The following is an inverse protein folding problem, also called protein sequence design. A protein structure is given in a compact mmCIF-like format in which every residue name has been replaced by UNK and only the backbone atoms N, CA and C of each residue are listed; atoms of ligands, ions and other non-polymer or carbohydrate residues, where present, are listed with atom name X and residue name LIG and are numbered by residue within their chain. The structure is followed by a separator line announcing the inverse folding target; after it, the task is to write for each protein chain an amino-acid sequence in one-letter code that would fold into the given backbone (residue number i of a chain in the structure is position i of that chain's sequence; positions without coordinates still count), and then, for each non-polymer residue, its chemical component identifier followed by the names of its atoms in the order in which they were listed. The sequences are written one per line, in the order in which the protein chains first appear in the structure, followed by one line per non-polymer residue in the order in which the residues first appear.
data_IF_963322239018
#
_entry.id   IF_963322239018
#
_cell.length_a   1.000
_cell.length_b   1.000
_cell.length_c   1.000
_cell.angle_alpha   90.00
_cell.angle_beta   90.00
_cell.angle_gamma   90.00
#
_symmetry.space_group_name_H-M   'P 1'
#
loop_
_entity.id
_entity.type
_entity.pdbx_description
1 polymer ?
#
# COMPACT_ATOMS: atom_id res chain seq x y z
N UNK A 1 14.15 2.57 22.72
CA UNK A 1 15.51 3.04 22.41
C UNK A 1 16.19 3.88 23.06
N UNK A 2 17.19 3.61 23.28
CA UNK A 2 18.15 5.09 23.99
C UNK A 2 18.29 6.35 23.59
N UNK A 3 18.61 7.57 24.16
CA UNK A 3 18.50 8.71 23.28
C UNK A 3 19.10 9.16 22.28
N UNK A 4 20.58 8.50 22.91
CA UNK A 4 21.75 8.85 21.71
C UNK A 4 21.48 7.57 20.20
N UNK A 5 20.56 6.66 20.78
CA UNK A 5 20.01 5.65 18.86
C UNK A 5 19.35 6.99 18.42
N UNK A 6 18.71 7.33 19.04
CA UNK A 6 17.50 8.33 17.99
C UNK A 6 18.07 9.43 17.41
N UNK A 7 19.18 9.93 17.91
CA UNK A 7 19.68 11.06 17.74
C UNK A 7 21.00 10.32 16.67
N UNK A 8 21.44 9.51 16.45
CA UNK A 8 22.19 8.78 15.47
C UNK A 8 20.87 8.76 13.74
N UNK A 9 20.16 7.77 14.04
CA UNK A 9 19.57 7.97 13.31
C UNK A 9 18.47 9.25 12.59
N UNK A 10 18.80 10.01 13.35
CA UNK A 10 18.12 11.25 12.78
C UNK A 10 19.06 12.38 12.27
N UNK A 11 20.40 11.93 12.57
CA UNK A 11 21.56 12.64 12.04
C UNK A 11 22.13 11.70 10.43
N UNK A 12 22.21 10.39 10.25
CA UNK A 12 22.03 9.65 9.29
C UNK A 12 20.64 10.12 8.15
N UNK A 13 19.48 10.07 8.70
CA UNK A 13 18.47 10.24 7.93
C UNK A 13 18.46 12.05 7.54
N UNK A 14 19.19 12.95 8.18
CA UNK A 14 19.35 14.29 7.51
C UNK A 14 20.70 14.26 6.52
N UNK A 15 21.28 13.46 6.84
CA UNK A 15 22.87 13.48 5.81
C UNK A 15 22.43 13.03 4.68
N UNK A 16 21.26 11.30 4.40
CA UNK A 16 20.65 11.06 3.34
C UNK A 16 19.78 11.94 2.68
N UNK A 17 19.09 12.73 3.71
CA UNK A 17 17.68 13.67 2.97
C UNK A 17 18.88 14.48 2.25
N UNK A 18 19.79 14.91 2.52
CA UNK A 18 20.44 16.63 2.18
C UNK A 18 21.21 15.84 0.65
N UNK A 19 21.45 14.76 0.97
CA UNK A 19 21.98 14.05 -0.95
C UNK A 19 21.20 13.67 -1.75
N UNK A 20 19.95 12.98 -1.28
CA UNK A 20 18.88 12.66 -2.06
C UNK A 20 18.25 13.59 -2.61
N UNK A 21 17.86 14.81 -2.25
CA UNK A 21 17.34 15.75 -2.63
C UNK A 21 18.07 16.35 -4.00
N UNK A 22 18.73 16.15 -4.30
CA UNK A 22 19.29 16.64 -5.41
C UNK A 22 19.48 15.52 -6.64
N UNK A 23 19.76 14.49 -6.23
CA UNK A 23 20.15 13.36 -7.27
C UNK A 23 18.96 12.80 -7.63
N UNK A 24 17.92 12.37 -6.67
CA UNK A 24 16.82 11.83 -6.80
C UNK A 24 15.51 11.89 -6.16
N UNK A 25 14.16 12.36 -7.00
CA UNK A 25 13.24 12.28 -6.42
C UNK A 25 12.52 11.26 -5.50
N UNK A 26 12.93 9.96 -6.11
CA UNK A 26 12.43 8.16 -5.70
C UNK A 26 13.56 8.48 -4.37
N UNK A 27 14.98 8.79 -4.41
CA UNK A 27 15.23 8.45 -3.29
C UNK A 27 14.86 9.12 -1.54
N UNK A 28 14.11 10.10 -2.29
CA UNK A 28 13.60 10.73 -1.56
C UNK A 28 12.43 10.03 -0.54
N UNK A 29 12.07 8.96 -1.25
CA UNK A 29 10.91 8.13 -0.79
C UNK A 29 11.02 7.59 1.57
N UNK A 30 12.28 6.81 1.20
CA UNK A 30 12.53 6.50 2.46
C UNK A 30 12.92 7.78 3.34
N UNK A 31 13.11 9.07 2.66
CA UNK A 31 13.53 9.60 4.04
C UNK A 31 12.03 10.30 4.32
N UNK A 32 11.21 10.34 3.39
CA UNK A 32 9.81 10.79 3.83
C UNK A 32 8.91 9.67 4.81
N UNK A 33 9.21 8.44 4.31
CA UNK A 33 8.88 7.60 5.49
C UNK A 33 9.36 7.66 6.99
N UNK A 34 10.67 7.67 7.07
CA UNK A 34 11.19 7.81 8.03
C UNK A 34 11.59 8.93 9.18
N UNK A 35 11.47 10.29 8.34
CA UNK A 35 10.77 11.00 9.06
C UNK A 35 9.65 11.69 9.61
N UNK A 36 7.93 10.64 9.09
CA UNK A 36 7.11 10.77 9.28
C UNK A 36 6.87 9.76 10.60
N UNK A 37 8.00 9.05 10.61
CA UNK A 37 8.21 7.89 11.74
C UNK A 37 8.56 8.60 12.29
N UNK A 38 9.36 9.30 12.72
CA UNK A 38 10.53 9.84 14.01
C UNK A 38 9.42 10.91 14.48
N UNK A 39 8.50 11.55 13.71
CA UNK A 39 7.52 12.78 14.29
C UNK A 39 6.23 12.03 14.50
N UNK A 40 5.85 10.67 14.41
CA UNK A 40 4.58 9.96 14.70
C UNK A 40 5.33 9.67 16.00
N UNK A 41 6.00 8.81 16.24
CA UNK A 41 6.51 8.27 17.60
C UNK A 41 7.44 8.89 18.23
N UNK A 42 8.22 9.85 18.28
CA UNK A 42 9.43 10.29 19.02
C UNK A 42 8.86 11.65 19.30
N UNK A 43 7.86 12.48 18.33
CA UNK A 43 7.78 13.63 18.78
C UNK A 43 8.25 14.72 17.23
N UNK A 44 7.64 15.65 17.01
CA UNK A 44 7.58 16.59 16.34
C UNK A 44 9.37 17.12 16.27
N UNK A 45 9.91 17.27 17.79
CA UNK A 45 11.10 18.07 17.69
C UNK A 45 12.53 16.98 16.70
N UNK A 46 12.54 15.68 16.68
CA UNK A 46 12.96 15.01 15.67
C UNK A 46 12.93 15.22 14.19
N UNK A 47 11.89 15.97 13.97
CA UNK A 47 11.42 16.36 12.22
C UNK A 47 12.23 17.20 11.65
N UNK A 48 12.79 18.49 12.76
CA UNK A 48 13.54 19.24 12.55
C UNK A 48 14.71 20.01 11.86
N UNK A 49 15.71 18.35 12.76
CA UNK A 49 16.97 18.74 12.27
C UNK A 49 16.96 18.46 10.58
N UNK A 50 15.72 17.37 10.76
CA UNK A 50 15.35 16.83 9.33
C UNK A 50 15.21 17.46 8.29
N UNK A 51 14.28 18.26 8.45
CA UNK A 51 14.07 18.96 7.02
C UNK A 51 14.83 20.29 7.49
N UNK A 52 16.22 20.68 8.52
CA UNK A 52 16.87 21.63 8.37
C UNK A 52 18.18 21.34 7.50
N UNK A 53 18.42 19.97 7.36
CA UNK A 53 19.57 19.39 6.76
C UNK A 53 18.97 19.46 5.11
N UNK A 54 17.82 18.85 4.52
CA UNK A 54 17.48 19.11 3.61
C UNK A 54 17.77 20.76 3.08
N UNK A 55 16.73 21.36 3.59
CA UNK A 55 16.75 22.88 2.99
C UNK A 55 18.32 23.44 3.10
N UNK A 56 19.41 22.93 3.98
CA UNK A 56 20.71 23.55 3.56
C UNK A 56 21.40 22.49 2.59
N UNK A 57 20.67 21.11 2.19
CA UNK A 57 21.55 20.78 1.44
C UNK A 57 20.89 20.94 0.29
N UNK A 58 20.12 21.06 -0.05
CA UNK A 58 19.44 21.87 -1.63
C UNK A 58 19.83 23.13 -1.52
N UNK A 59 20.21 24.04 -0.73
CA UNK A 59 20.61 25.21 -1.11
C UNK A 59 22.51 24.95 -1.51
N UNK A 60 22.93 24.00 -0.86
CA UNK A 60 24.37 24.03 -0.23
C UNK A 60 24.87 23.13 -2.06
N UNK A 61 23.80 22.82 -2.40
CA UNK A 61 24.67 21.21 -3.71
C UNK A 61 23.10 21.68 -5.14
N UNK A 62 22.44 22.32 -5.06
CA UNK A 62 21.96 22.69 -6.05
C UNK A 62 21.24 23.98 -6.64
N UNK A 63 21.63 24.93 -5.63
CA UNK A 63 20.97 26.15 -5.59
C UNK A 63 19.68 26.01 -5.48
N UNK A 64 18.68 27.36 -5.49
CA UNK A 64 17.08 27.49 -5.24
C UNK A 64 16.85 27.94 -6.37
N UNK A 65 16.34 26.97 -7.19
CA UNK A 65 15.82 26.89 -8.26
C UNK A 65 14.42 26.44 -7.85
N UNK A 66 12.96 27.49 -9.05
CA UNK A 66 11.20 26.77 -8.66
C UNK A 66 11.33 25.27 -8.46
N UNK A 67 12.19 23.99 -9.52
CA UNK A 67 11.43 22.84 -9.24
C UNK A 67 11.93 22.59 -7.75
N UNK A 68 13.59 22.78 -7.62
CA UNK A 68 13.89 22.27 -6.02
C UNK A 68 12.99 22.78 -5.23
N UNK A 69 12.84 24.04 -5.06
CA UNK A 69 11.85 24.49 -4.17
C UNK A 69 10.43 24.11 -3.74
N UNK A 70 9.92 23.77 -4.95
CA UNK A 70 8.88 22.89 -4.90
C UNK A 70 8.90 21.52 -4.46
N UNK A 71 9.92 21.14 -4.98
CA UNK A 71 10.22 19.74 -4.68
C UNK A 71 10.25 19.74 -2.50
N UNK A 72 10.68 20.64 -2.08
CA UNK A 72 11.48 20.44 -1.08
C UNK A 72 10.03 20.90 -0.22
N UNK A 73 9.34 22.20 -0.75
CA UNK A 73 7.78 22.03 -0.06
C UNK A 73 6.91 20.88 -0.16
N UNK A 74 6.76 20.29 -1.00
CA UNK A 74 6.29 19.21 -1.13
C UNK A 74 6.67 17.97 -0.29
N UNK A 75 7.71 17.73 0.09
CA UNK A 75 8.21 16.74 0.75
C UNK A 75 7.50 17.09 2.38
N UNK A 76 7.76 18.81 2.83
CA UNK A 76 7.48 19.15 3.67
C UNK A 76 6.16 18.80 4.40
N UNK A 77 5.21 19.11 3.08
CA UNK A 77 3.47 19.00 3.77
C UNK A 77 3.43 17.32 3.46
N UNK A 78 4.19 16.13 2.84
CA UNK A 78 4.15 14.96 2.81
C UNK A 78 4.15 14.64 4.24
N UNK A 79 5.48 15.07 4.99
CA UNK A 79 6.06 14.25 6.26
C UNK A 79 4.43 15.38 7.13
N UNK A 80 4.62 16.66 7.43
CA UNK A 80 3.59 17.00 7.87
C UNK A 80 2.19 16.44 7.95
N UNK A 81 1.60 16.15 7.08
CA UNK A 81 1.02 15.20 6.51
C UNK A 81 0.37 13.91 7.32
N UNK A 82 1.38 13.05 7.04
CA UNK A 82 1.44 11.73 7.22
C UNK A 82 2.05 11.91 9.06
N UNK A 83 2.59 12.66 9.46
CA UNK A 83 2.21 12.87 10.76
C UNK A 83 1.63 13.23 11.74
N UNK A 84 0.16 14.19 11.21
CA UNK A 84 -0.66 14.55 11.70
C UNK A 84 -2.18 12.95 11.05
N UNK A 85 -1.59 12.37 10.13
CA UNK A 85 -2.55 11.40 10.53
C UNK A 85 -2.51 10.27 11.18
N UNK A 86 -0.87 10.09 11.53
CA UNK A 86 -0.49 9.23 12.35
C UNK A 86 -1.03 9.40 13.78
N UNK A 87 -0.92 10.90 14.14
CA UNK A 87 -1.47 11.83 15.37
C UNK A 87 -2.99 11.72 15.82
N UNK A 88 -3.77 11.49 14.40
CA UNK A 88 -5.02 11.60 14.96
C UNK A 88 -5.52 10.47 14.75
N UNK A 89 -4.50 9.56 14.71
CA UNK A 89 -5.00 7.67 14.14
C UNK A 89 -6.44 7.94 13.25
N UNK A 90 -5.82 8.56 12.32
CA UNK A 90 -6.73 8.56 10.78
C UNK A 90 -6.86 6.96 10.11
N UNK A 91 -8.04 6.84 9.76
CA UNK A 91 -7.50 5.46 8.69
C UNK A 91 -6.87 5.80 7.66
N UNK A 92 -5.82 4.50 7.39
CA UNK A 92 -4.87 4.28 6.05
C UNK A 92 -4.87 4.96 4.76
N UNK A 93 -6.58 4.46 4.55
CA UNK A 93 -7.35 5.20 3.31
C UNK A 93 -7.35 6.88 3.14
N UNK A 94 -7.23 7.53 4.13
CA UNK A 94 -6.95 8.85 4.24
C UNK A 94 -5.40 9.38 3.48
N UNK A 95 -4.81 8.82 4.69
CA UNK A 95 -3.33 9.07 4.75
C UNK A 95 -2.69 8.76 2.93
N UNK A 96 -3.60 7.67 2.90
CA UNK A 96 -2.82 7.01 1.47
C UNK A 96 -2.91 8.47 0.19
N UNK A 97 -4.84 8.44 0.30
CA UNK A 97 -5.82 9.62 -0.55
C UNK A 97 -4.82 10.63 -0.35
N UNK A 98 -4.67 11.51 0.49
CA UNK A 98 -4.32 13.17 0.56
C UNK A 98 -2.73 12.92 0.31
N UNK A 99 -2.06 12.10 0.52
CA UNK A 99 -0.09 11.77 0.45
C UNK A 99 -0.53 11.93 -1.17
N UNK A 100 -1.10 10.87 -2.15
CA UNK A 100 -1.25 11.13 -3.26
C UNK A 100 -1.66 12.05 -4.13
N UNK A 101 -2.59 12.85 -3.68
CA UNK A 101 -3.08 14.31 -3.94
C UNK A 101 -2.26 15.19 -3.57
N UNK A 102 -1.06 15.17 -2.59
CA UNK A 102 -0.25 16.04 -2.31
C UNK A 102 1.44 16.17 -2.83
N UNK A 103 1.41 14.53 -3.50
CA UNK A 103 2.50 14.20 -4.43
C UNK A 103 2.56 14.27 -5.78
N UNK A 104 0.95 14.72 -5.95
CA UNK A 104 0.60 14.50 -7.52
C UNK A 104 0.27 16.65 -7.60
N UNK A 105 -0.03 16.94 -7.11
CA UNK A 105 -0.19 18.28 -6.93
C UNK A 105 1.40 19.07 -6.88
N UNK A 106 1.97 18.28 -6.42
CA UNK A 106 3.75 18.49 -5.77
C UNK A 106 4.58 18.34 -7.23
N UNK A 107 4.46 16.64 -8.00
CA UNK A 107 5.05 16.93 -9.49
C UNK A 107 4.56 18.04 -10.74
N UNK A 108 3.16 17.85 -10.49
CA UNK A 108 2.57 19.09 -11.46
C UNK A 108 3.38 20.47 -10.99
N UNK A 109 2.91 20.89 -10.21
CA UNK A 109 3.74 22.36 -9.74
C UNK A 109 5.44 22.33 -10.28
N UNK A 110 5.49 21.81 -9.58
CA UNK A 110 7.68 21.34 -10.02
C UNK A 110 7.68 21.64 -11.07
N UNK A 111 6.89 20.81 -12.45
CA UNK A 111 7.31 20.76 -14.05
C UNK A 111 6.43 22.07 -14.20
N UNK A 112 5.20 22.90 -14.10
CA UNK A 112 4.46 23.45 -14.52
C UNK A 112 4.90 24.84 -14.02
N UNK A 113 4.97 25.03 -13.17
CA UNK A 113 5.58 26.13 -12.56
C UNK A 113 6.57 27.23 -13.10
N UNK A 114 7.92 26.65 -13.39
CA UNK A 114 8.83 27.55 -14.23
C UNK A 114 8.27 28.41 -15.60
N UNK A 115 7.42 27.09 -15.66
CA UNK A 115 6.91 27.74 -17.44
C UNK A 115 5.63 28.81 -17.45
N UNK A 116 5.07 28.78 -16.64
CA UNK A 116 3.72 29.55 -15.99
C UNK A 116 4.38 30.62 -15.47
N UNK A 117 5.57 31.08 -14.86
CA UNK A 117 6.25 31.97 -14.26
C UNK A 117 6.77 32.77 -15.25
N UNK A 118 7.39 31.63 -16.51
CA UNK A 118 7.70 32.29 -17.74
C UNK A 118 6.82 32.85 -18.59
N UNK A 119 5.45 32.84 -18.67
CA UNK A 119 4.56 33.24 -19.25
C UNK A 119 4.03 32.49 -20.43
N UNK A 120 4.38 31.63 -20.62
CA UNK A 120 4.52 29.99 -21.11
C UNK A 120 3.48 28.86 -21.13
N UNK A 121 3.17 27.91 -21.80
CA UNK A 121 1.97 26.75 -21.14
C UNK A 121 2.86 26.29 -20.24
N UNK A 122 2.28 25.31 -19.13
CA UNK A 122 2.70 24.78 -18.43
C UNK A 122 3.95 23.42 -18.63
N UNK A 123 3.45 22.89 -19.87
CA UNK A 123 4.31 21.42 -20.22
C UNK A 123 5.91 21.95 -21.11
N UNK A 124 5.52 23.52 -21.66
CA UNK A 124 6.69 24.06 -22.47
C UNK A 124 8.18 24.23 -21.56
N UNK A 125 8.56 24.14 -20.92
CA UNK A 125 9.82 23.97 -20.01
C UNK A 125 10.10 22.63 -19.93
N UNK A 126 9.15 21.58 -19.66
CA UNK A 126 9.43 20.02 -19.50
C UNK A 126 9.83 19.47 -21.02
N UNK A 127 8.82 20.10 -22.07
CA UNK A 127 9.37 19.66 -23.83
C UNK A 127 10.15 20.39 -23.70
N UNK A 128 10.77 21.42 -23.83
CA UNK A 128 12.35 22.17 -24.33
C UNK A 128 13.15 21.63 -23.61
N UNK A 129 13.15 20.97 -22.40
CA UNK A 129 14.26 20.12 -21.36
C UNK A 129 14.59 18.74 -22.14
N UNK A 130 13.20 18.09 -22.30
CA UNK A 130 13.08 16.53 -23.24
C UNK A 130 13.72 16.86 -24.21
N UNK A 131 13.23 17.73 -25.49
CA UNK A 131 14.40 17.91 -26.67
C UNK A 131 15.68 18.03 -26.68
N UNK A 132 16.21 19.09 -25.64
CA UNK A 132 17.17 19.18 -25.40
C UNK A 132 17.72 17.81 -24.92
N UNK A 133 17.39 17.00 -24.50
CA UNK A 133 18.09 16.09 -24.07
C UNK A 133 18.26 14.85 -24.73
N UNK A 134 17.55 14.31 -25.60
CA UNK A 134 17.69 13.63 -27.09
C UNK A 134 18.04 14.10 -28.10
N UNK A 135 18.16 15.50 -28.63
CA UNK A 135 18.77 16.23 -29.49
C UNK A 135 19.55 16.93 -29.43
N UNK A 136 20.20 17.04 -28.54
CA UNK A 136 21.61 17.34 -28.15
C UNK A 136 22.56 16.20 -27.27
N UNK A 137 22.58 15.81 -25.91
CA UNK A 137 23.35 15.20 -25.42
C UNK A 137 23.10 13.50 -25.88
N UNK A 138 21.94 13.03 -26.12
CA UNK A 138 21.39 11.81 -26.91
C UNK A 138 22.23 12.02 -28.31
N UNK A 139 21.98 12.51 -29.15
CA UNK A 139 21.86 12.73 -30.50
C UNK A 139 22.56 11.59 -31.40
N UNK A 140 23.78 11.38 -30.41
CA UNK A 140 25.17 10.59 -31.32
C UNK A 140 24.79 9.16 -30.88
N UNK A 141 23.99 8.86 -29.80
CA UNK A 141 23.75 7.49 -30.07
C UNK A 141 22.18 6.90 -30.11
N UNK A 142 21.18 8.15 -30.54
CA UNK A 142 20.07 7.51 -30.98
C UNK A 142 19.87 7.27 -32.77
N UNK A 143 19.49 6.56 -33.00
CA UNK A 143 19.36 6.00 -34.42
C UNK A 143 17.75 7.14 -34.97
N UNK A 144 18.20 7.14 -36.11
CA UNK A 144 17.15 8.34 -36.51
C UNK A 144 15.42 7.92 -36.13
N UNK A 145 15.33 6.27 -36.64
CA UNK A 145 13.82 5.76 -36.04
C UNK A 145 13.60 6.35 -34.91
N UNK A 146 14.57 6.34 -33.66
CA UNK A 146 14.70 6.43 -32.19
C UNK A 146 14.30 8.02 -32.21
N UNK A 147 14.84 8.98 -33.16
CA UNK A 147 14.49 10.29 -32.67
C UNK A 147 13.28 10.43 -33.23
N UNK A 148 12.42 9.93 -34.38
CA UNK A 148 11.28 10.20 -35.16
C UNK A 148 10.37 9.44 -33.95
N UNK A 149 10.60 8.51 -33.17
CA UNK A 149 10.10 7.88 -32.12
C UNK A 149 9.97 9.29 -30.76
N UNK A 150 11.07 10.01 -30.25
CA UNK A 150 11.02 10.86 -29.48
C UNK A 150 10.04 12.09 -29.88
N UNK A 151 10.57 12.56 -31.12
CA UNK A 151 9.58 13.53 -31.50
C UNK A 151 7.88 13.54 -31.56
N UNK A 152 7.43 12.38 -32.06
CA UNK A 152 6.05 11.71 -31.46
C UNK A 152 5.54 11.72 -30.22
N UNK A 153 6.05 11.37 -29.49
CA UNK A 153 6.26 11.34 -28.07
C UNK A 153 6.56 12.59 -26.97
N UNK A 154 7.05 13.69 -28.21
CA UNK A 154 6.92 14.93 -27.87
C UNK A 154 5.63 15.64 -28.17
N UNK A 155 4.81 15.20 -29.06
CA UNK A 155 4.05 15.75 -29.26
C UNK A 155 2.49 15.26 -28.42
N UNK A 156 2.51 14.17 -27.55
CA UNK A 156 1.93 13.81 -26.46
C UNK A 156 2.06 14.34 -25.24
N UNK A 157 3.06 14.49 -25.46
CA UNK A 157 3.88 15.11 -23.61
C UNK A 157 2.35 15.99 -22.57
N UNK A 158 1.60 16.98 -23.55
CA UNK A 158 1.07 18.20 -23.57
C UNK A 158 -0.62 17.25 -23.08
N UNK A 159 -0.87 15.77 -23.67
CA UNK A 159 -1.80 15.37 -22.98
C UNK A 159 -1.64 14.45 -21.57
N UNK A 160 -0.43 13.75 -21.58
CA UNK A 160 0.22 12.95 -20.52
C UNK A 160 0.60 13.21 -19.58
N UNK A 161 1.53 14.67 -19.66
CA UNK A 161 1.83 15.77 -18.17
C UNK A 161 0.84 15.21 -16.69
N UNK A 162 -0.13 15.40 -17.02
CA UNK A 162 -1.01 15.12 -15.94
C UNK A 162 -1.53 13.73 -15.20
N UNK A 163 -2.20 13.13 -16.44
CA UNK A 163 -1.82 11.66 -16.04
C UNK A 163 -0.71 10.82 -15.06
N UNK A 164 0.23 11.34 -15.92
CA UNK A 164 1.84 10.68 -14.94
C UNK A 164 2.05 11.37 -14.19
N UNK A 165 1.80 12.55 -13.70
CA UNK A 165 1.70 13.26 -12.34
C UNK A 165 0.76 12.06 -11.14
N UNK A 166 -0.50 11.95 -12.04
CA UNK A 166 -1.51 11.25 -11.17
C UNK A 166 -0.65 9.87 -10.60
N UNK A 167 -0.48 9.21 -11.72
CA UNK A 167 -0.18 7.67 -11.35
C UNK A 167 1.35 7.58 -10.81
N UNK A 168 2.03 8.49 -10.96
CA UNK A 168 3.69 8.87 -10.05
C UNK A 168 3.27 9.57 -8.52
N UNK A 169 2.60 10.08 -8.58
CA UNK A 169 1.90 10.54 -7.42
C UNK A 169 0.69 9.41 -6.54
N UNK A 170 0.48 8.16 -7.07
CA UNK A 170 -0.43 7.47 -6.55
C UNK A 170 1.05 6.19 -6.27
N UNK A 171 1.52 5.84 -6.89
CA UNK A 171 3.22 5.01 -6.98
C UNK A 171 4.16 5.14 -5.44
N UNK A 172 3.88 6.52 -5.53
CA UNK A 172 4.80 7.06 -4.32
C UNK A 172 4.42 7.09 -2.91
N UNK A 173 3.19 7.37 -2.77
CA UNK A 173 1.94 7.41 -1.74
C UNK A 173 2.05 6.07 -0.97
N UNK A 174 1.97 5.26 -1.96
CA UNK A 174 1.59 3.71 -1.81
C UNK A 174 3.14 3.41 -1.18
N UNK A 175 4.15 3.47 -1.46
CA UNK A 175 5.91 3.17 -1.60
C UNK A 175 5.61 3.70 -0.45
N UNK A 176 5.76 5.04 0.00
CA UNK A 176 5.98 5.39 1.78
C UNK A 176 4.77 5.48 2.36
N UNK A 177 3.95 4.94 2.36
CA UNK A 177 2.78 4.04 3.52
C UNK A 177 3.36 2.32 3.90
N UNK A 178 3.94 1.71 2.33
CA UNK A 178 4.57 1.15 2.89
C UNK A 178 5.71 0.50 3.60
N UNK A 179 6.96 1.62 3.13
CA UNK A 179 8.11 2.02 3.87
C UNK A 179 7.92 2.33 5.43
N UNK A 180 7.05 3.41 5.64
CA UNK A 180 6.62 3.62 6.99
C UNK A 180 5.67 2.35 7.81
N UNK A 181 5.09 1.64 7.37
CA UNK A 181 5.07 0.17 7.86
C UNK A 181 6.32 -0.18 8.41
N UNK A 182 6.93 -0.63 7.14
CA UNK A 182 8.21 -1.42 7.55
C UNK A 182 9.55 -0.66 8.22
N UNK A 183 9.22 0.53 8.91
CA UNK A 183 10.14 1.70 9.90
C UNK A 183 9.07 1.14 10.99
N UNK A 184 8.39 1.15 11.21
CA UNK A 184 7.26 0.33 12.66
C UNK A 184 7.67 -1.18 12.79
N UNK A 185 7.91 -1.63 11.74
CA UNK A 185 7.94 -3.17 12.03
C UNK A 185 9.53 -2.97 12.97
N UNK A 186 10.81 -2.72 11.75
CA UNK A 186 11.99 -2.58 12.08
C UNK A 186 12.41 -2.31 13.84
N UNK A 187 11.73 -1.03 14.06
CA UNK A 187 11.77 -0.23 15.19
C UNK A 187 10.87 -0.77 16.22
N UNK A 188 9.86 -2.23 15.87
CA UNK A 188 9.45 -2.69 16.70
C UNK A 188 8.20 -2.01 17.60
N UNK A 189 8.41 -0.83 17.04
CA UNK A 189 6.69 -0.48 17.54
C UNK A 189 5.78 -0.61 16.89
N UNK A 190 4.57 -0.60 17.96
CA UNK A 190 3.15 -0.96 17.60
C UNK A 190 2.86 -0.16 16.36
N UNK A 191 2.31 -0.79 15.57
CA UNK A 191 1.79 -0.05 14.11
C UNK A 191 0.32 0.41 14.87
N UNK A 192 0.50 1.43 14.92
CA UNK A 192 -1.48 2.54 14.90
C UNK A 192 -2.46 1.58 13.75
N UNK A 193 -2.79 0.26 14.47
CA UNK A 193 -3.67 -0.87 13.70
C UNK A 193 -3.83 -0.63 12.47
N UNK A 194 -2.13 -1.05 11.20
CA UNK A 194 -2.62 -0.97 10.14
C UNK A 194 -2.65 -2.60 9.97
N UNK A 195 -3.78 -2.56 9.53
CA UNK A 195 -4.89 -3.75 9.06
C UNK A 195 -3.50 -4.41 7.50
N UNK A 196 -2.80 -5.91 7.84
CA UNK A 196 -1.93 -6.56 6.94
C UNK A 196 -2.42 -5.95 5.41
N UNK A 197 -1.73 -5.32 4.59
CA UNK A 197 -2.35 -5.00 3.02
C UNK A 197 -3.06 -6.34 2.76
N UNK A 198 -2.94 -7.35 3.02
CA UNK A 198 -4.06 -8.93 2.58
C UNK A 198 -5.52 -8.45 3.15
N UNK A 199 -5.43 -7.36 4.13
CA UNK A 199 -7.03 -7.08 4.42
C UNK A 199 -7.49 -6.09 4.17
N UNK A 200 -6.75 -5.16 3.06
CA UNK A 200 -6.97 -4.18 2.48
C UNK A 200 -8.23 -4.11 1.59
N UNK A 201 -9.62 -3.41 2.19
CA UNK A 201 -10.90 -3.21 1.40
C UNK A 201 -11.20 -1.77 1.26
N UNK A 202 -11.30 -1.96 0.01
CA UNK A 202 -11.79 -0.47 -0.62
C UNK A 202 -13.37 -0.26 -0.32
N UNK A 203 -14.15 0.74 0.25
CA UNK A 203 -15.33 1.10 0.45
C UNK A 203 -16.44 1.10 -0.85
N UNK A 204 -17.46 0.34 -0.24
CA UNK A 204 -18.46 0.37 -1.55
C UNK A 204 -18.30 1.67 -2.31
N UNK A 205 -18.93 2.28 -1.74
CA UNK A 205 -18.92 3.76 -2.64
C UNK A 205 -18.19 4.07 -3.76
N UNK A 206 -16.40 3.62 -3.39
CA UNK A 206 -15.66 3.83 -4.62
C UNK A 206 -16.07 3.20 -5.65
N UNK A 207 -16.96 2.05 -5.59
CA UNK A 207 -17.36 1.73 -7.09
C UNK A 207 -18.34 2.62 -7.62
N UNK A 208 -19.52 2.97 -7.20
CA UNK A 208 -20.09 4.12 -7.31
C UNK A 208 -19.84 4.86 -7.45
N UNK A 209 -18.87 5.33 -7.40
CA UNK A 209 -18.12 6.11 -7.76
C UNK A 209 -17.32 6.24 -8.66
N UNK A 210 -16.67 5.49 -9.09
CA UNK A 210 -15.71 4.93 -10.61
C UNK A 210 -17.22 5.08 -11.51
N UNK A 211 -18.30 4.25 -11.40
CA UNK A 211 -19.11 4.56 -12.27
C UNK A 211 -19.54 5.96 -12.95
N UNK A 212 -19.75 6.92 -11.54
CA UNK A 212 -19.84 7.89 -12.24
C UNK A 212 -19.29 8.77 -12.93
N UNK A 213 -17.79 8.25 -12.20
CA UNK A 213 -16.86 8.83 -12.96
C UNK A 213 -16.57 8.80 -14.62
N UNK A 214 -17.01 7.15 -14.97
CA UNK A 214 -16.58 6.53 -15.76
C UNK A 214 -17.78 7.49 -17.01
N UNK A 215 -19.14 7.30 -16.71
CA UNK A 215 -20.05 8.09 -17.46
C UNK A 215 -19.56 9.41 -17.30
N UNK A 216 -18.80 10.50 -16.27
CA UNK A 216 -18.27 11.95 -17.24
C UNK A 216 -17.26 11.33 -18.33
N UNK A 217 -16.23 10.19 -17.88
CA UNK A 217 -15.01 9.86 -19.09
C UNK A 217 -15.86 9.78 -20.34
N UNK A 218 -17.32 8.66 -20.26
CA UNK A 218 -17.78 9.07 -21.81
C UNK A 218 -18.34 10.43 -22.00
N UNK A 219 -19.16 10.81 -21.14
CA UNK A 219 -19.47 12.22 -21.76
C UNK A 219 -18.38 13.83 -22.14
N UNK A 220 -17.43 13.37 -21.80
CA UNK A 220 -16.15 14.39 -21.92
C UNK A 220 -16.13 14.10 -23.33
N UNK A 221 -15.59 12.83 -23.56
CA UNK A 221 -15.12 11.93 -24.89
C UNK A 221 -16.25 12.25 -25.86
N UNK A 222 -17.91 12.30 -25.54
CA UNK A 222 -19.07 12.53 -26.96
C UNK A 222 -19.18 14.07 -27.13
N UNK A 223 -18.51 14.73 -26.39
CA UNK A 223 -18.72 16.18 -26.33
C UNK A 223 -17.65 16.70 -26.82
N UNK A 224 -16.93 16.03 -27.12
CA UNK A 224 -15.15 16.33 -28.41
C UNK A 224 -14.99 17.58 -27.49
N UNK A 225 -14.59 17.30 -26.02
CA UNK A 225 -14.23 18.47 -25.56
C UNK A 225 -12.08 18.40 -25.59
N UNK A 226 -12.26 19.99 -25.96
CA UNK A 226 -10.62 20.14 -26.08
C UNK A 226 -9.96 19.17 -24.94
N UNK A 227 -8.77 18.26 -25.47
CA UNK A 227 -7.96 17.75 -24.09
C UNK A 227 -8.88 16.56 -24.02
N UNK A 228 -9.95 16.10 -24.12
CA UNK A 228 -10.70 15.11 -23.36
C UNK A 228 -9.49 13.75 -23.65
N UNK A 229 -9.03 12.97 -24.31
CA UNK A 229 -8.26 12.38 -23.72
C UNK A 229 -7.15 12.20 -22.63
N UNK A 230 -7.04 13.62 -22.58
CA UNK A 230 -5.40 13.86 -21.22
C UNK A 230 -6.71 13.83 -19.76
N UNK A 231 -7.74 14.42 -20.14
CA UNK A 231 -8.86 14.63 -18.79
C UNK A 231 -9.60 13.16 -18.75
N UNK A 232 -9.77 12.03 -19.60
CA UNK A 232 -10.37 10.89 -19.63
C UNK A 232 -8.87 9.67 -18.34
N UNK A 233 -7.84 10.07 -19.09
CA UNK A 233 -6.60 9.44 -18.75
C UNK A 233 -6.19 9.65 -17.28
N UNK A 234 -6.10 10.58 -16.95
CA UNK A 234 -6.42 11.43 -15.35
C UNK A 234 -7.48 11.17 -14.85
N UNK A 235 -8.72 11.10 -15.43
CA UNK A 235 -10.01 10.60 -14.02
C UNK A 235 -9.28 8.82 -14.52
N UNK A 236 -9.36 8.21 -15.78
CA UNK A 236 -9.17 6.99 -15.19
C UNK A 236 -7.63 5.65 -14.40
N UNK A 237 -6.80 6.90 -14.12
CA UNK A 237 -6.06 6.16 -13.58
C UNK A 237 -5.97 5.81 -12.28
N UNK A 238 -6.75 7.24 -11.58
CA UNK A 238 -7.32 6.66 -10.06
C UNK A 238 -7.96 5.45 -9.90
N UNK A 239 -9.07 5.06 -10.68
CA UNK A 239 -9.91 4.07 -10.60
C UNK A 239 -9.20 2.82 -11.27
N UNK A 240 -8.29 2.28 -11.81
CA UNK A 240 -7.52 1.47 -12.35
C UNK A 240 -6.87 1.02 -10.81
N UNK A 241 -6.17 2.21 -10.92
CA UNK A 241 -4.96 1.90 -9.84
C UNK A 241 -5.47 1.43 -8.42
N UNK A 242 -6.84 2.18 -7.69
CA UNK A 242 -7.25 2.10 -6.62
C UNK A 242 -7.58 0.04 -6.77
N UNK A 243 -8.60 -0.38 -7.84
CA UNK A 243 -8.67 -1.75 -7.89
C UNK A 243 -7.55 -2.40 -8.15
N UNK A 244 -6.63 -2.08 -8.98
CA UNK A 244 -5.28 -2.59 -9.10
C UNK A 244 -4.95 -3.25 -7.53
N UNK A 245 -4.86 -1.75 -6.37
CA UNK A 245 -4.34 -2.29 -5.42
C UNK A 245 -5.14 -3.29 -4.43
N UNK A 246 -6.21 -3.06 -4.50
CA UNK A 246 -7.34 -4.25 -3.90
C UNK A 246 -6.61 -5.44 -4.65
N UNK A 247 -6.96 -5.58 -6.17
CA UNK A 247 -6.73 -7.06 -6.57
C UNK A 247 -5.02 -7.51 -5.98
N UNK A 248 -4.33 -7.11 -6.05
CA UNK A 248 -3.18 -7.05 -5.12
C UNK A 248 -2.96 -7.13 -3.84
N UNK A 249 -4.02 -6.64 -2.96
CA UNK A 249 -4.50 -7.23 -1.80
C UNK A 249 -5.05 -8.23 -1.67
N UNK A 250 -6.05 -8.92 -2.50
CA UNK A 250 -6.74 -9.65 -2.55
C UNK A 250 -5.89 -10.93 -3.50
N UNK A 251 -5.05 -11.01 -4.21
CA UNK A 251 -3.95 -11.82 -4.51
C UNK A 251 -3.07 -12.45 -3.15
N UNK A 252 -2.36 -11.24 -2.40
CA UNK A 252 -1.94 -11.37 -1.30
C UNK A 252 -2.95 -12.77 0.18
N UNK A 253 -3.77 -11.94 0.24
CA UNK A 253 -4.82 -12.87 1.05
C UNK A 253 -4.83 -14.41 0.87
N UNK A 254 -5.56 -14.49 -0.47
CA UNK A 254 -5.44 -15.64 -1.35
C UNK A 254 -4.33 -16.65 -1.19
N UNK A 255 -3.29 -16.37 -1.39
CA UNK A 255 -1.81 -16.74 -1.09
C UNK A 255 -1.33 -17.06 0.19
N UNK A 256 -1.49 -16.30 1.04
CA UNK A 256 -1.40 -16.32 2.23
C UNK A 256 -1.77 -17.04 2.91
N UNK A 257 -3.40 -17.46 2.70
CA UNK A 257 -4.10 -18.44 2.87
C UNK A 257 -3.79 -20.10 2.10
N UNK A 258 -3.12 -20.42 1.20
CA UNK A 258 -3.18 -21.32 0.15
C UNK A 258 -2.36 -22.05 0.86
N UNK A 259 -2.16 -23.53 1.00
CA UNK A 259 -1.47 -24.49 1.14
C UNK A 259 -0.18 -24.31 0.40
N UNK A 260 -0.38 -23.47 -0.91
CA UNK A 260 0.79 -23.15 -2.12
C UNK A 260 2.30 -23.34 -1.77
N UNK A 261 3.07 -24.39 -2.16
CA UNK A 261 4.69 -23.82 -1.77
C UNK A 261 4.95 -23.05 -1.98
N UNK A 262 5.96 -22.63 -0.79
CA UNK A 262 6.84 -20.96 -1.44
C UNK A 262 7.24 -20.44 -2.53
N UNK A 263 7.70 -21.73 -3.49
CA UNK A 263 8.30 -21.34 -4.71
C UNK A 263 7.24 -21.03 -5.72
N UNK A 264 6.12 -21.46 -5.17
CA UNK A 264 4.79 -21.21 -6.47
C UNK A 264 4.36 -19.68 -6.63
N UNK A 265 4.25 -19.46 -4.95
CA UNK A 265 4.39 -17.91 -4.26
C UNK A 265 5.32 -17.00 -4.84
N UNK A 266 6.36 -17.51 -4.78
CA UNK A 266 7.51 -16.52 -5.62
C UNK A 266 7.08 -16.07 -6.78
N UNK A 267 6.75 -17.26 -7.27
CA UNK A 267 6.93 -17.57 -9.33
C UNK A 267 5.74 -16.56 -9.38
N UNK A 268 4.53 -17.00 -9.01
CA UNK A 268 3.74 -15.45 -9.20
C UNK A 268 4.07 -14.46 -9.36
N UNK A 269 4.38 -13.74 -7.96
CA UNK A 269 4.66 -12.55 -7.70
C UNK A 269 6.26 -11.87 -8.54
N UNK A 270 7.12 -12.95 -8.80
CA UNK A 270 7.46 -12.43 -9.85
C UNK A 270 7.08 -12.30 -11.36
N UNK A 271 6.31 -13.49 -11.67
CA UNK A 271 5.62 -12.75 -13.04
C UNK A 271 4.70 -11.84 -12.60
N UNK A 272 3.56 -11.28 -11.43
CA UNK A 272 3.42 -10.17 -11.90
C UNK A 272 4.01 -9.05 -11.46
N UNK A 273 5.48 -8.78 -10.94
CA UNK A 273 6.37 -7.76 -11.21
C UNK A 273 6.90 -7.31 -12.42
N UNK A 274 7.40 -8.69 -13.20
CA UNK A 274 7.99 -8.45 -14.39
C UNK A 274 7.13 -8.53 -15.31
N UNK A 275 5.78 -8.79 -15.93
CA UNK A 275 4.67 -8.39 -16.45
C UNK A 275 4.51 -6.66 -16.18
N UNK A 276 4.46 -6.45 -15.46
CA UNK A 276 4.45 -4.52 -15.53
C UNK A 276 4.81 -4.21 -16.56
N UNK A 277 3.81 -3.41 -17.35
CA UNK A 277 2.69 -2.35 -16.90
C UNK A 277 1.38 -3.53 -17.61
N UNK A 278 1.85 -4.31 -18.40
CA UNK A 278 0.90 -5.83 -19.26
C UNK A 278 -0.38 -5.99 -17.90
N UNK A 279 0.41 -6.62 -16.90
CA UNK A 279 -0.12 -7.12 -15.90
C UNK A 279 -1.21 -6.43 -14.92
N UNK A 280 -1.07 -5.10 -14.89
CA UNK A 280 -1.97 -4.44 -14.25
C UNK A 280 -3.47 -4.59 -14.14
N UNK A 281 -4.00 -4.70 -15.90
CA UNK A 281 -5.40 -5.16 -15.71
C UNK A 281 -5.76 -6.12 -15.45
N UNK A 282 -4.64 -7.50 -14.62
CA UNK A 282 -5.37 -8.64 -14.14
C UNK A 282 -5.77 -8.37 -12.59
N UNK A 283 -5.13 -7.25 -11.72
CA UNK A 283 -5.36 -7.33 -10.45
C UNK A 283 -6.01 -6.59 -10.50
N UNK A 284 -6.30 -5.31 -11.59
CA UNK A 284 -7.81 -4.59 -11.71
C UNK A 284 -9.24 -5.33 -11.50
N UNK A 285 -9.17 -6.20 -12.61
CA UNK A 285 -10.00 -7.14 -13.12
C UNK A 285 -10.29 -7.80 -11.59
N UNK A 286 -9.43 -8.73 -10.90
CA UNK A 286 -9.78 -9.10 -9.74
C UNK A 286 -10.19 -8.56 -8.13
N UNK A 287 -9.71 -7.36 -8.73
CA UNK A 287 -9.97 -6.10 -7.76
C UNK A 287 -11.70 -5.84 -7.90
N UNK A 288 -12.21 -5.30 -9.29
CA UNK A 288 -13.46 -5.08 -9.26
C UNK A 288 -14.16 -6.22 -8.79
N UNK A 289 -14.09 -7.84 -9.39
CA UNK A 289 -14.85 -8.50 -9.14
C UNK A 289 -15.03 -9.42 -7.45
N UNK A 290 -13.57 -8.87 -6.77
CA UNK A 290 -13.61 -8.90 -5.21
C UNK A 290 -14.58 -8.20 -4.54
N UNK A 291 -14.88 -7.12 -4.89
CA UNK A 291 -15.54 -5.55 -4.62
C UNK A 291 -17.14 -5.82 -4.68
N UNK A 292 -17.90 -6.41 -5.75
CA UNK A 292 -18.79 -6.72 -6.27
C UNK A 292 -19.19 -8.78 -5.65
N UNK A 293 -18.09 -9.54 -5.20
CA UNK A 293 -18.42 -10.74 -4.78
C UNK A 293 -18.45 -10.87 -3.17
N UNK A 294 -17.39 -9.98 -2.54
CA UNK A 294 -17.44 -9.82 -1.34
C UNK A 294 -16.74 -11.46 -0.68
N UNK A 295 -15.71 -12.09 -1.55
CA UNK A 295 -15.41 -13.29 -0.99
C UNK A 295 -14.74 -13.44 0.24
N UNK A 296 -13.43 -12.53 0.58
CA UNK A 296 -12.89 -12.43 1.66
C UNK A 296 -13.74 -12.90 2.96
N UNK A 297 -14.58 -11.87 3.12
CA UNK A 297 -15.58 -12.32 4.57
C UNK A 297 -15.86 -13.57 4.16
N UNK A 298 -16.43 -14.58 3.27
CA UNK A 298 -16.93 -16.00 3.10
C UNK A 298 -15.48 -16.72 3.47
N UNK A 299 -14.58 -16.58 2.39
CA UNK A 299 -13.27 -17.37 2.52
C UNK A 299 -12.76 -17.42 4.33
N UNK A 300 -12.80 -16.00 4.57
CA UNK A 300 -11.95 -15.88 6.28
C UNK A 300 -13.14 -16.38 6.89
N UNK A 301 -14.32 -16.68 7.21
CA UNK A 301 -15.02 -17.69 7.87
C UNK A 301 -15.46 -19.07 8.03
N UNK A 302 -14.95 -19.66 6.33
CA UNK A 302 -14.52 -20.82 5.82
C UNK A 302 -13.27 -21.25 6.78
N UNK A 303 -12.58 -20.83 6.11
CA UNK A 303 -11.10 -20.74 6.86
C UNK A 303 -10.73 -20.91 8.54
N UNK A 304 -11.56 -19.96 9.33
CA UNK A 304 -11.68 -20.19 10.79
C UNK A 304 -12.70 -21.65 11.17
N UNK A 305 -13.71 -22.16 10.71
CA UNK A 305 -14.16 -23.30 10.68
C UNK A 305 -13.47 -24.40 10.34
N UNK A 306 -12.36 -24.28 8.96
CA UNK A 306 -11.27 -24.92 9.44
C UNK A 306 -10.28 -25.62 10.01
N UNK A 307 -10.06 -24.08 10.83
CA UNK A 307 -8.67 -24.40 12.01
C UNK A 307 -9.28 -24.59 12.91
N UNK A 308 -10.74 -24.29 13.66
CA UNK A 308 -11.60 -24.92 14.64
C UNK A 308 -11.92 -26.71 14.77
N UNK A 309 -12.34 -26.80 13.41
CA UNK A 309 -12.29 -28.25 13.37
C UNK A 309 -11.32 -29.26 13.31
N UNK A 310 -9.81 -28.48 12.85
CA UNK A 310 -8.40 -29.18 12.97
C UNK A 310 -8.46 -29.45 14.14
N UNK A 311 -8.23 -27.93 15.15
CA UNK A 311 -8.23 -27.70 16.33
C UNK A 311 -8.90 -28.92 17.34
N UNK A 312 -10.11 -29.09 16.68
CA UNK A 312 -10.81 -30.27 17.90
C UNK A 312 -10.33 -31.42 17.17
N UNK A 313 -9.85 -31.92 16.15
CA UNK A 313 -9.35 -33.34 15.58
C UNK A 313 -8.08 -33.14 16.41
N UNK A 314 -6.79 -32.36 16.32
CA UNK A 314 -5.74 -32.35 17.07
C UNK A 314 -5.80 -33.05 18.59
N UNK A 315 -7.20 -31.75 19.21
CA UNK A 315 -7.49 -32.80 20.36
C UNK A 315 -8.17 -34.30 20.86
N UNK A 316 -8.57 -34.59 19.96
CA UNK A 316 -9.35 -35.90 20.23
C UNK A 316 -7.74 -37.34 19.81
N UNK A 317 -7.14 -36.77 18.79
CA UNK A 317 -5.58 -37.57 18.39
C UNK A 317 -5.37 -37.34 19.75
N UNK A 318 -4.84 -35.97 20.46
CA UNK A 318 -4.43 -36.31 21.90
C UNK A 318 -5.16 -37.02 22.84
N UNK A 319 -6.19 -36.77 22.78
CA UNK A 319 -7.05 -37.60 24.08
C UNK A 319 -7.19 -39.07 23.89
N UNK A 320 -7.20 -39.76 22.59
CA UNK A 320 -6.82 -41.11 21.94
C UNK A 320 -5.36 -41.80 22.24
N UNK A 321 -4.25 -40.88 22.37
CA UNK A 321 -3.06 -40.91 22.35
C UNK A 321 -2.92 -41.43 23.79
N UNK A 322 -3.62 -40.51 24.89
CA UNK A 322 -3.52 -40.82 26.45
C UNK A 322 -4.39 -41.57 27.21
N UNK A 323 -5.84 -41.91 26.31
CA UNK A 323 -6.47 -43.08 26.54
C UNK A 323 -5.73 -44.25 26.17
N UNK A 324 -5.31 -44.37 25.05
CA UNK A 324 -4.23 -45.62 24.76
C UNK A 324 -3.15 -46.14 25.67
N UNK A 325 -2.66 -44.91 26.51
CA UNK A 325 -1.33 -45.29 27.66
C UNK A 325 -1.94 -45.74 29.12
N UNK A 326 -3.51 -45.26 29.28
CA UNK A 326 -3.71 -45.66 30.47
C UNK A 326 -4.63 -47.08 30.50
N UNK A 327 -5.52 -47.11 29.27
CA UNK A 327 -5.59 -48.76 28.97
C UNK A 327 -4.44 -49.71 29.00
N UNK A 328 -3.32 -49.22 28.94
CA UNK A 328 -1.98 -50.12 28.87
C UNK A 328 -1.00 -50.16 29.70
N UNK A 329 -1.67 -49.04 31.16
CA UNK A 329 -1.05 -49.12 32.42
C UNK A 329 -1.99 -49.59 33.31
N UNK A 330 -3.38 -49.62 33.24
CA UNK A 330 -4.55 -50.65 33.71
C UNK A 330 -4.26 -51.65 33.36
N UNK A 331 -3.89 -52.52 32.29
CA UNK A 331 -4.05 -53.64 31.54
C UNK A 331 -2.74 -54.29 32.50
N UNK A 332 -1.29 -53.51 33.10
CA UNK A 332 -0.31 -54.31 33.87
C UNK A 332 -0.56 -54.61 35.25
N UNK A 333 -1.81 -54.23 36.03
CA UNK A 333 -2.38 -53.98 37.50
C UNK A 333 -3.58 -55.01 37.64
N UNK A 334 -3.90 -56.10 36.49
CA UNK A 334 -4.93 -56.22 36.89
C UNK A 334 -4.90 -57.96 37.22
N UNK A 335 -4.30 -58.39 37.57
CA UNK A 335 -4.37 -59.48 38.10
C UNK A 335 -4.48 -59.37 39.79
N UNK A 336 -5.71 -59.93 40.06
CA UNK A 336 -5.98 -59.91 41.86
C UNK A 336 -6.88 -59.09 41.91
N UNK A 337 -8.34 -59.28 41.84
CA UNK A 337 -9.43 -59.27 43.44
C UNK A 337 -10.69 -59.22 42.46
N UNK A 338 -11.14 -60.58 43.89
CA UNK A 338 -12.39 -61.04 43.52
C UNK A 338 -13.59 -59.96 43.92
N UNK A 339 -14.46 -60.91 42.80
CA UNK A 339 -15.92 -60.64 43.15
C UNK A 339 -16.24 -59.94 44.28
N UNK A 340 -17.07 -58.99 43.96
CA UNK A 340 -18.36 -58.30 44.72
C UNK A 340 -19.48 -57.49 44.04
N UNK A 341 -19.81 -58.14 44.01
CA UNK A 341 -21.77 -57.55 43.48
C UNK A 341 -22.06 -56.22 44.22
N UNK A 342 -22.29 -55.12 43.13
CA UNK A 342 -23.10 -54.42 44.21
C UNK A 342 -24.82 -54.02 43.48
N UNK A 343 -25.55 -54.04 44.48
CA UNK A 343 -27.13 -54.15 44.65
C UNK A 343 -27.21 -52.28 44.07
N UNK A 344 -28.39 -52.10 43.13
CA UNK A 344 -29.59 -51.13 43.07
C UNK A 344 -29.95 -50.99 43.66
N UNK A 345 -30.39 -49.71 43.66
CA UNK A 345 -31.52 -49.26 43.75
C UNK A 345 -32.08 -48.61 42.69
N UNK A 346 -33.30 -48.21 42.88
CA UNK A 346 -33.84 -47.78 42.01
C UNK A 346 -34.19 -46.06 42.47
N UNK A 347 -35.36 -45.43 41.67
CA UNK A 347 -36.22 -44.06 41.61
C UNK A 347 -35.61 -43.18 41.51
N UNK A 348 -36.99 -42.44 40.34
CA UNK A 348 -37.28 -41.80 40.45
C UNK A 348 -37.37 -40.54 40.39
N UNK A 349 -37.85 -39.50 39.70
CA UNK A 349 -39.17 -38.49 39.88
C UNK A 349 -38.78 -37.25 39.01
N UNK A 350 -39.69 -37.06 37.65
CA UNK A 350 -40.39 -36.04 37.67
C UNK A 350 -40.26 -34.73 38.09
N UNK A 351 -40.55 -33.78 37.00
CA UNK A 351 -40.55 -32.11 37.46
C UNK A 351 -40.48 -31.37 35.83
N UNK A 352 -41.03 -31.21 35.42
CA UNK A 352 -42.20 -30.46 34.79
C UNK A 352 -42.43 -28.84 35.04
N UNK A 353 -42.02 -28.24 33.83
CA UNK A 353 -43.23 -27.13 33.76
C UNK A 353 -42.45 -25.49 33.30
N UNK A 354 -42.63 -25.03 32.18
CA UNK A 354 -42.90 -23.44 32.21
C UNK A 354 -42.16 -23.13 31.14
N UNK A 355 -42.73 -23.06 29.95
CA UNK A 355 -43.21 -21.36 29.20
C UNK A 355 -42.94 -20.33 29.66
N UNK A 356 -42.48 -19.76 28.81
CA UNK A 356 -43.12 -18.07 28.53
C UNK A 356 -41.75 -17.67 27.74
N UNK A 357 -42.31 -17.39 26.54
CA UNK A 357 -42.79 -15.46 25.98
C UNK A 357 -41.47 -14.68 26.60
N UNK A 358 -40.81 -13.71 25.83
CA UNK A 358 -40.86 -12.73 25.09
C UNK A 358 -40.10 -12.83 23.79
#
# INVERSE_FOLDING_TARGET
MKTVSKIMICAAAALLSSVFIVYSQTALLPCVALAAYMGSVWGTAYIVPVLAAMTAGSMALGGCGIEQTTTLICFILCVAYLTFCARRKLAHRYALLGLAILICVGNYLSIALPSILAGEAPYEGFLRSWEAAYKGELASMLSANMVSTMDSIALIIPDLLMPVCVLTGEAYALAIVLLLRACHRLFKTEPQRMAPFSQWQLPQSILLGSIIICVGIAAVILLDIKQSTAIALSAAIPIVSCFFIQGMAYLMFIFGNSRSSRPVKIFVWAFVILSLPYSVIIPAILGIKEQLTKKRPKIARYLEQLSQEKKIIDRIDEYSKYGYIRDREDGKNGKDEKDEKPDHPDENKDGDGGSTEE
#
